data_IF_585454997003
#
_entry.id   IF_585454997003
#
_cell.length_a   1.000
_cell.length_b   1.000
_cell.length_c   1.000
_cell.angle_alpha   90.00
_cell.angle_beta   90.00
_cell.angle_gamma   90.00
#
_symmetry.space_group_name_H-M   'P 1'
#
loop_
_entity.id
_entity.type
_entity.pdbx_description
1 polymer ?
#
# COMPACT_ATOMS: atom_id res chain seq x y z
N UNK A 1 27.08 5.89 27.75
CA UNK A 1 26.34 6.38 26.53
C UNK A 1 24.63 6.98 26.83
N UNK A 2 24.28 7.05 25.98
CA UNK A 2 22.38 8.16 26.17
C UNK A 2 21.86 7.20 25.16
N UNK A 3 21.73 6.71 25.95
CA UNK A 3 20.28 5.80 25.43
C UNK A 3 19.37 6.23 25.16
N UNK A 4 18.61 7.27 25.03
CA UNK A 4 18.18 8.30 24.27
C UNK A 4 18.41 8.41 23.01
N UNK A 5 19.22 8.72 22.92
CA UNK A 5 19.88 9.04 21.10
C UNK A 5 19.94 7.73 20.28
N UNK A 6 20.24 6.51 20.94
CA UNK A 6 20.01 5.32 21.12
C UNK A 6 18.63 4.75 20.46
N UNK A 7 17.72 5.06 21.24
CA UNK A 7 16.06 4.92 21.14
C UNK A 7 15.93 5.74 19.55
N UNK A 8 16.31 7.36 19.54
CA UNK A 8 15.91 7.83 18.24
C UNK A 8 16.53 7.12 17.03
N UNK A 9 17.68 6.84 17.00
CA UNK A 9 18.69 6.38 15.89
C UNK A 9 17.52 4.77 15.29
N UNK A 10 17.06 4.39 16.56
CA UNK A 10 16.30 3.15 16.44
C UNK A 10 14.74 3.23 16.19
N UNK A 11 14.46 4.25 16.01
CA UNK A 11 13.13 5.07 15.33
C UNK A 11 13.26 5.27 14.71
N UNK A 12 14.21 6.33 14.03
CA UNK A 12 14.45 7.00 12.56
C UNK A 12 14.80 5.37 12.09
N UNK A 13 15.75 4.41 12.36
CA UNK A 13 15.62 3.43 11.19
C UNK A 13 14.60 2.80 10.58
N UNK A 14 13.47 2.59 11.97
CA UNK A 14 12.10 1.96 11.81
C UNK A 14 11.26 2.71 10.86
N UNK A 15 11.32 3.93 10.91
CA UNK A 15 10.50 5.39 9.91
C UNK A 15 10.87 4.74 8.63
N UNK A 16 12.40 4.48 8.33
CA UNK A 16 12.93 5.36 6.94
C UNK A 16 12.79 3.57 6.46
N UNK A 17 12.41 2.55 7.09
CA UNK A 17 12.23 1.24 6.44
C UNK A 17 11.12 0.81 6.05
N UNK A 18 9.59 1.68 6.79
CA UNK A 18 8.16 1.44 6.55
C UNK A 18 7.58 1.94 5.40
N UNK A 19 6.72 1.80 4.74
CA UNK A 19 6.36 1.44 3.30
C UNK A 19 5.87 3.19 3.35
N UNK A 20 6.15 3.84 2.04
CA UNK A 20 5.67 5.16 1.87
C UNK A 20 4.71 5.41 1.36
N UNK A 21 3.48 5.32 1.94
CA UNK A 21 2.07 5.91 1.13
C UNK A 21 2.47 6.49 -0.27
N UNK A 22 1.60 5.85 -1.18
CA UNK A 22 2.00 7.12 -2.49
C UNK A 22 0.46 7.95 -2.39
N UNK A 23 0.86 8.85 -2.84
CA UNK A 23 -0.41 9.93 -2.72
C UNK A 23 -1.98 9.07 -4.04
N UNK A 24 -1.52 8.33 -5.06
CA UNK A 24 -2.29 7.85 -5.79
C UNK A 24 -3.05 6.56 -4.64
N UNK A 25 -2.84 6.37 -3.86
CA UNK A 25 -3.17 5.36 -3.12
C UNK A 25 -3.96 6.02 -1.80
N UNK A 26 -3.79 7.54 -1.21
CA UNK A 26 -4.18 8.23 -0.31
C UNK A 26 -5.44 8.40 -1.36
N UNK A 27 -5.19 8.98 -2.50
CA UNK A 27 -6.38 9.96 -3.39
C UNK A 27 -7.62 8.80 -3.66
N UNK A 28 -7.29 7.67 -3.98
CA UNK A 28 -8.09 6.31 -3.81
C UNK A 28 -8.98 5.80 -2.72
N UNK A 29 -8.04 6.16 -1.70
CA UNK A 29 -8.78 5.92 0.03
C UNK A 29 -10.03 7.04 0.12
N UNK A 30 -9.65 8.28 -0.15
CA UNK A 30 -10.59 9.04 0.37
C UNK A 30 -11.65 9.13 -0.76
N UNK A 31 -11.67 8.48 -1.99
CA UNK A 31 -12.67 8.63 -3.06
C UNK A 31 -13.66 7.69 -2.29
N UNK A 32 -13.08 6.36 -1.69
CA UNK A 32 -14.01 5.24 -1.30
C UNK A 32 -14.16 5.19 0.59
N UNK A 33 -14.09 6.39 1.47
CA UNK A 33 -14.24 6.62 2.43
C UNK A 33 -13.20 5.98 3.20
N UNK A 34 -12.48 5.71 2.67
CA UNK A 34 -11.22 4.67 3.59
C UNK A 34 -10.28 5.35 3.95
N UNK A 35 -9.19 4.90 5.21
CA UNK A 35 -8.15 5.69 5.69
C UNK A 35 -7.47 4.22 5.62
N UNK A 36 -6.14 4.68 5.66
CA UNK A 36 -5.04 4.24 5.30
C UNK A 36 -3.37 4.40 6.48
N UNK A 37 -2.94 3.55 6.91
CA UNK A 37 -1.85 3.94 7.81
C UNK A 37 -0.50 2.68 7.22
N UNK A 38 0.83 2.97 6.88
CA UNK A 38 1.99 1.98 6.63
C UNK A 38 1.35 0.54 7.60
N UNK A 39 1.53 -0.47 7.18
CA UNK A 39 1.45 -1.63 7.83
C UNK A 39 2.14 -1.65 8.92
N UNK A 40 2.07 -2.10 10.19
CA UNK A 40 2.65 -2.90 11.38
C UNK A 40 3.24 -3.91 10.77
N UNK A 41 2.77 -5.33 10.05
CA UNK A 41 2.29 -6.28 9.51
C UNK A 41 3.83 -6.12 8.55
N UNK A 42 4.85 -6.97 8.65
CA UNK A 42 6.28 -6.18 8.15
C UNK A 42 6.17 -6.74 6.63
N UNK A 43 5.26 -8.05 6.35
CA UNK A 43 5.19 -8.43 4.80
C UNK A 43 4.10 -7.61 4.17
N UNK A 44 3.50 -6.74 4.55
CA UNK A 44 2.15 -6.10 3.51
C UNK A 44 2.67 -4.39 4.16
N UNK A 45 2.09 -3.71 2.97
CA UNK A 45 2.11 -2.40 2.40
C UNK A 45 1.40 -1.16 3.54
N UNK A 46 0.19 -1.53 3.58
CA UNK A 46 -0.55 -0.49 4.18
C UNK A 46 -1.85 -1.60 4.81
N UNK A 47 -2.15 -0.95 6.10
CA UNK A 47 -3.47 -1.59 7.19
C UNK A 47 -4.44 -0.52 6.62
N UNK A 48 -5.60 -0.94 5.98
CA UNK A 48 -6.90 -0.55 6.35
C UNK A 48 -8.05 -0.01 6.90
N UNK A 49 -8.54 1.03 6.94
CA UNK A 49 -9.41 1.25 8.06
C UNK A 49 -10.97 1.58 7.62
N UNK A 50 -11.80 1.51 7.60
CA UNK A 50 -13.10 2.16 7.91
C UNK A 50 -13.22 2.94 8.82
N UNK A 51 -13.02 4.55 9.77
CA UNK A 51 -13.16 5.15 10.62
C UNK A 51 -12.27 4.07 11.30
N UNK A 52 -12.74 3.65 12.62
CA UNK A 52 -11.96 2.97 13.80
C UNK A 52 -12.16 1.53 13.34
N UNK A 53 -12.72 0.85 12.50
CA UNK A 53 -12.90 -0.69 11.76
C UNK A 53 -11.44 -0.60 10.97
N UNK A 54 -10.55 -1.90 11.75
CA UNK A 54 -9.66 -2.33 10.72
C UNK A 54 -10.15 -3.06 9.81
N UNK A 55 -9.70 -2.98 8.42
CA UNK A 55 -10.36 -4.16 7.54
C UNK A 55 -9.69 -5.00 7.19
N UNK A 56 -8.16 -4.99 7.25
CA UNK A 56 -7.40 -5.62 6.84
C UNK A 56 -5.85 -4.66 6.44
N UNK A 57 -4.85 -5.59 6.64
CA UNK A 57 -3.52 -5.33 5.60
C UNK A 57 -3.37 -5.90 4.42
N UNK A 58 -2.95 -4.98 2.96
CA UNK A 58 -2.80 -5.68 2.12
C UNK A 58 -1.48 -5.29 0.79
N UNK A 59 -1.35 -5.24 0.27
CA UNK A 59 0.00 -5.87 -0.75
C UNK A 59 1.36 -6.35 0.20
N UNK A 60 2.04 -6.93 -1.27
CA UNK A 60 3.42 -8.19 -0.80
C UNK A 60 4.45 -6.38 -0.19
N UNK A 61 4.97 -6.34 0.10
CA UNK A 61 6.52 -5.42 0.55
C UNK A 61 7.57 -6.43 -0.53
N UNK A 62 7.85 -5.57 -1.31
CA UNK A 62 9.13 -5.65 -2.02
C UNK A 62 8.43 -5.72 -3.52
N UNK A 63 7.34 -5.96 -3.67
CA UNK A 63 6.50 -5.56 -5.13
C UNK A 63 6.37 -4.21 -5.51
N UNK A 64 6.46 -3.96 -6.96
CA UNK A 64 5.90 -2.65 -7.39
C UNK A 64 4.40 -2.87 -7.27
N UNK A 65 3.51 -1.96 -6.75
CA UNK A 65 2.00 -1.66 -7.54
C UNK A 65 1.81 -0.67 -8.82
N UNK A 66 0.40 -0.63 -9.05
CA UNK A 66 0.36 0.55 -9.91
C UNK A 66 0.85 2.13 -9.98
N UNK A 67 0.69 3.07 -8.67
CA UNK A 67 1.64 3.86 -8.68
C UNK A 67 3.22 3.87 -8.66
N UNK A 68 3.82 2.59 -8.13
CA UNK A 68 5.22 2.50 -8.47
C UNK A 68 5.69 2.32 -9.40
N UNK A 69 4.93 1.52 -10.29
CA UNK A 69 5.67 1.29 -11.63
C UNK A 69 5.18 2.96 -12.39
N UNK A 70 4.23 3.73 -12.14
CA UNK A 70 3.37 4.84 -13.00
C UNK A 70 5.33 6.17 -12.59
N UNK A 71 5.60 6.20 -11.70
CA UNK A 71 6.03 6.85 -10.86
C UNK A 71 7.85 6.30 -11.68
N UNK A 72 8.32 5.15 -11.78
CA UNK A 72 9.47 4.77 -12.00
C UNK A 72 9.60 4.63 -13.52
N UNK A 73 8.16 3.90 -14.57
CA UNK A 73 8.40 3.71 -15.53
C UNK A 73 7.64 4.34 -16.49
N UNK A 74 6.57 4.69 -16.03
CA UNK A 74 5.91 5.69 -16.92
C UNK A 74 4.50 5.54 -16.90
N UNK A 75 3.45 5.89 -17.35
CA UNK A 75 1.91 5.47 -17.46
C UNK A 75 1.89 3.91 -18.41
N UNK A 76 2.03 4.03 -19.04
CA UNK A 76 1.85 3.04 -20.07
C UNK A 76 2.32 1.43 -19.43
N UNK A 77 3.60 1.72 -19.11
CA UNK A 77 4.22 0.35 -18.16
C UNK A 77 3.30 0.15 -16.72
N UNK A 78 2.99 1.33 -16.31
CA UNK A 78 2.18 0.66 -15.25
C UNK A 78 0.14 0.05 -15.76
N UNK A 79 -0.30 0.92 -16.68
CA UNK A 79 -1.16 0.19 -17.43
C UNK A 79 -1.35 -1.29 -18.00
N UNK A 80 -0.13 -1.19 -18.49
CA UNK A 80 0.33 -3.24 -18.55
C UNK A 80 0.33 -4.12 -17.67
N UNK A 81 0.96 -3.73 -16.43
CA UNK A 81 1.38 -3.78 -15.10
C UNK A 81 -0.16 -4.45 -14.39
N UNK A 82 -1.42 -3.39 -14.86
CA UNK A 82 -2.41 -3.10 -14.12
C UNK A 82 -3.04 -4.26 -14.57
N UNK A 83 -3.31 -4.27 -16.42
CA UNK A 83 -4.16 -5.22 -16.60
C UNK A 83 -3.44 -6.87 -16.49
N UNK A 84 -2.26 -6.92 -16.50
CA UNK A 84 -1.97 -8.35 -16.18
C UNK A 84 -2.45 -8.68 -14.44
N UNK A 85 -2.35 -7.68 -13.52
CA UNK A 85 -2.85 -7.97 -12.46
C UNK A 85 -4.42 -8.08 -12.03
N UNK A 86 -5.21 -6.96 -13.18
CA UNK A 86 -6.71 -7.60 -13.02
C UNK A 86 -7.20 -9.21 -13.40
N UNK A 87 -6.06 -9.76 -14.46
CA UNK A 87 -6.26 -10.61 -15.10
C UNK A 87 -6.45 -12.05 -13.94
N UNK A 88 -5.11 -11.91 -13.32
CA UNK A 88 -4.56 -12.91 -12.44
C UNK A 88 -5.53 -13.16 -10.76
N UNK A 89 -5.99 -11.66 -10.88
CA UNK A 89 -6.78 -11.22 -9.65
C UNK A 89 -8.61 -11.21 -10.06
N UNK A 90 -8.71 -11.92 -11.49
CA UNK A 90 -10.49 -11.70 -11.50
C UNK A 90 -11.24 -12.36 -10.58
N UNK A 91 -11.10 -12.84 -9.74
CA UNK A 91 -11.75 -14.25 -9.17
C UNK A 91 -12.00 -13.45 -7.75
N UNK A 92 -10.99 -12.80 -7.16
CA UNK A 92 -10.85 -12.32 -6.20
C UNK A 92 -10.85 -10.62 -5.72
N UNK A 93 -10.76 -9.75 -6.67
CA UNK A 93 -11.00 -8.28 -6.54
C UNK A 93 -11.76 -7.68 -6.57
N UNK A 94 -13.10 -8.45 -5.98
CA UNK A 94 -14.28 -8.02 -5.93
C UNK A 94 -15.05 -7.54 -4.77
N UNK A 95 -14.33 -8.69 -4.13
CA UNK A 95 -14.53 -8.46 -2.31
C UNK A 95 -13.47 -8.84 -1.38
N UNK A 96 -13.69 -8.49 -0.42
CA UNK A 96 -12.72 -8.13 0.72
C UNK A 96 -11.36 -7.65 0.44
N UNK A 97 -9.96 -8.65 1.21
CA UNK A 97 -8.52 -7.97 0.71
C UNK A 97 -8.48 -7.70 -0.92
N UNK A 98 -9.00 -8.33 -1.49
CA UNK A 98 -8.80 -8.34 -2.68
C UNK A 98 -9.11 -7.03 -3.26
N UNK A 99 -10.20 -6.90 -2.89
CA UNK A 99 -11.24 -5.61 -4.07
C UNK A 99 -10.26 -4.43 -2.87
N UNK A 100 -10.05 -4.45 -1.48
CA UNK A 100 -8.76 -3.17 -1.46
C UNK A 100 -8.13 -2.75 -1.61
N UNK A 101 -7.14 -4.28 -2.28
CA UNK A 101 -5.45 -4.04 -2.64
C UNK A 101 -5.77 -3.85 -4.53
N UNK A 102 -6.73 -3.85 -4.87
CA UNK A 102 -7.00 -3.66 -6.42
C UNK A 102 -7.32 -2.13 -6.41
N UNK A 103 -8.19 -2.01 -5.15
CA UNK A 103 -8.71 -0.07 -5.19
C UNK A 103 -7.15 0.42 -5.45
N UNK A 104 -6.58 0.17 -3.75
CA UNK A 104 -5.98 1.45 -3.51
C UNK A 104 -4.12 0.80 -3.87
N UNK A 105 -4.09 -0.27 -4.41
CA UNK A 105 -2.95 -0.41 -4.66
C UNK A 105 -2.84 -0.52 -6.31
N UNK A 106 -3.83 -0.72 -6.70
CA UNK A 106 -3.97 -1.14 -8.43
C UNK A 106 -4.70 0.30 -9.26
N UNK A 107 -5.54 0.69 -8.62
CA UNK A 107 -5.89 1.75 -8.97
C UNK A 107 -7.38 1.11 -9.69
N UNK A 108 -8.06 0.60 -9.63
CA UNK A 108 -9.00 -0.15 -10.18
C UNK A 108 -10.95 -0.05 -9.52
#
# INVERSE_FOLDING_TARGET
LNLKKIDIIILNISIYYMYQISNGTRQAAARHGLRVEPSRIKTKKISVFRGDEYLGSVGATGYDDYHSFKRKYGQEVANEHKRRYLERHAKDRHAGKGKLAAILLWDA
#
